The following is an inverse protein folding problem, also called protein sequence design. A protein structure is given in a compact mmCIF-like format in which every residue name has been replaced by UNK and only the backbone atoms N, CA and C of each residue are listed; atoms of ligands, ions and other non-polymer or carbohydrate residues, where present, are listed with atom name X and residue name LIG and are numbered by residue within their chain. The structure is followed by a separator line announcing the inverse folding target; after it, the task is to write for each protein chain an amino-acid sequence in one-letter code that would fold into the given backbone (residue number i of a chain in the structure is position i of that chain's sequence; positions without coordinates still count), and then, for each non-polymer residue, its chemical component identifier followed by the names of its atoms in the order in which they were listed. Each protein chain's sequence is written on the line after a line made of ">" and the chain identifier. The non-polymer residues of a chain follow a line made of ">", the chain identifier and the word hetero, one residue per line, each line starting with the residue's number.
data_IF_028266299039
#
_entry.id   IF_028266299039
#
_cell.length_a   1.000
_cell.length_b   1.000
_cell.length_c   1.000
_cell.angle_alpha   90.00
_cell.angle_beta   90.00
_cell.angle_gamma   90.00
#
_symmetry.space_group_name_H-M   'P 1'
#
loop_
_entity.id
_entity.type
_entity.pdbx_description
1 polymer ?
#
# COMPACT_ATOMS: atom_id res chain seq x y z
N UNK A 1 7.71 -15.38 -19.23
CA UNK A 1 6.71 -14.34 -18.72
C UNK A 1 5.99 -15.23 -17.33
N UNK A 2 6.88 -14.37 -16.06
CA UNK A 2 7.13 -15.27 -15.29
C UNK A 2 5.23 -14.83 -14.22
N UNK A 3 4.94 -15.88 -13.87
CA UNK A 3 3.23 -15.88 -12.92
C UNK A 3 3.84 -16.11 -11.74
N UNK A 4 4.61 -15.43 -11.24
CA UNK A 4 5.49 -15.34 -9.51
C UNK A 4 4.37 -14.73 -8.65
N UNK A 5 3.62 -13.65 -8.73
CA UNK A 5 3.01 -12.39 -7.98
C UNK A 5 1.80 -13.42 -6.89
N UNK A 6 0.96 -14.15 -7.57
CA UNK A 6 -0.13 -15.06 -7.05
C UNK A 6 0.19 -15.84 -6.28
N UNK A 7 1.59 -16.93 -6.38
CA UNK A 7 2.35 -17.71 -5.43
C UNK A 7 2.75 -17.45 -4.13
N UNK A 8 3.09 -16.16 -3.81
CA UNK A 8 3.38 -15.81 -3.05
C UNK A 8 1.90 -15.50 -1.77
N UNK A 9 1.15 -15.51 -1.89
CA UNK A 9 -0.09 -14.93 -1.40
C UNK A 9 -0.99 -16.25 -1.51
N UNK A 10 -0.82 -17.29 -1.92
CA UNK A 10 -1.17 -18.63 -1.92
C UNK A 10 -0.80 -19.31 -1.35
N UNK A 11 0.74 -19.28 -0.43
CA UNK A 11 1.61 -19.80 0.50
C UNK A 11 0.97 -19.40 2.07
N UNK A 12 0.21 -18.11 1.59
CA UNK A 12 -0.27 -17.85 2.87
C UNK A 12 -1.22 -18.93 3.39
N UNK A 13 -1.51 -19.52 4.40
CA UNK A 13 -2.47 -20.59 5.07
C UNK A 13 -3.52 -20.14 5.07
N UNK A 14 -4.75 -20.67 4.62
CA UNK A 14 -6.04 -19.77 4.45
C UNK A 14 -6.23 -19.10 3.17
N UNK A 15 -5.41 -18.39 2.04
CA UNK A 15 -5.52 -17.06 1.43
C UNK A 15 -6.57 -18.27 -0.19
N UNK A 16 -5.97 -19.43 -0.04
CA UNK A 16 -6.57 -19.83 -1.17
C UNK A 16 -8.32 -20.22 -1.06
N UNK A 17 -8.21 -20.87 0.13
CA UNK A 17 -9.70 -21.20 1.20
C UNK A 17 -10.47 -20.50 1.29
N UNK A 18 -9.99 -19.25 1.51
CA UNK A 18 -10.60 -17.86 1.95
C UNK A 18 -11.32 -17.66 0.38
N UNK A 19 -10.49 -17.46 -0.67
CA UNK A 19 -11.29 -17.12 -2.16
C UNK A 19 -11.99 -18.09 -2.72
N UNK A 20 -12.06 -19.66 -2.24
CA UNK A 20 -12.93 -20.53 -2.56
C UNK A 20 -14.32 -20.32 -1.63
N UNK A 21 -14.23 -20.35 -0.23
CA UNK A 21 -15.43 -20.27 0.43
C UNK A 21 -16.06 -18.45 0.02
N UNK A 22 -15.74 -17.26 -0.37
CA UNK A 22 -15.95 -16.30 -0.64
C UNK A 22 -16.92 -16.41 -2.37
N UNK A 23 -16.24 -17.04 -3.11
CA UNK A 23 -16.61 -18.28 -4.22
C UNK A 23 -18.33 -18.47 -4.01
N UNK A 24 -17.74 -19.74 -3.21
CA UNK A 24 -19.39 -20.68 -2.79
C UNK A 24 -20.27 -19.60 -2.54
N UNK A 25 -20.01 -18.26 -1.65
CA UNK A 25 -20.72 -17.47 -1.13
C UNK A 25 -21.63 -17.35 -2.08
N UNK A 26 -20.75 -16.38 -2.89
CA UNK A 26 -21.64 -15.97 -4.10
C UNK A 26 -22.40 -16.63 -4.91
N UNK A 27 -22.25 -17.86 -4.81
CA UNK A 27 -22.89 -19.27 -5.85
C UNK A 27 -23.94 -19.05 -4.50
N UNK A 28 -24.23 -19.29 -3.63
CA UNK A 28 -25.21 -19.03 -2.91
C UNK A 28 -25.93 -18.35 -2.82
N UNK A 29 -25.51 -16.68 -3.08
CA UNK A 29 -26.38 -15.68 -2.78
C UNK A 29 -26.96 -15.50 -4.35
N UNK A 30 -26.20 -16.35 -5.45
CA UNK A 30 -26.91 -15.92 -6.60
C UNK A 30 -28.12 -16.95 -7.11
N UNK A 31 -28.34 -17.85 -6.19
CA UNK A 31 -29.15 -18.82 -5.96
C UNK A 31 -30.23 -19.28 -5.38
N UNK A 32 -30.44 -18.52 -4.06
CA UNK A 32 -30.71 -19.29 -3.07
C UNK A 32 -32.06 -17.76 -3.08
N UNK A 33 -33.06 -18.35 -2.91
CA UNK A 33 -34.49 -16.98 -2.93
C UNK A 33 -34.59 -16.33 -1.97
N UNK A 34 -35.22 -15.16 -2.00
CA UNK A 34 -34.87 -14.01 -1.11
C UNK A 34 -35.59 -14.45 0.63
N UNK A 35 -36.30 -15.69 0.79
CA UNK A 35 -36.81 -16.06 1.97
C UNK A 35 -35.34 -17.14 2.38
N UNK A 36 -34.85 -17.80 1.62
CA UNK A 36 -33.60 -18.39 1.94
C UNK A 36 -32.57 -17.93 2.69
N UNK A 37 -32.20 -16.67 2.14
CA UNK A 37 -31.19 -15.69 2.01
C UNK A 37 -31.57 -15.23 3.46
N UNK A 38 -33.24 -14.79 3.47
CA UNK A 38 -33.52 -13.99 4.90
C UNK A 38 -32.97 -15.44 6.32
N UNK A 39 -33.32 -16.45 5.68
CA UNK A 39 -33.24 -17.27 6.77
C UNK A 39 -31.37 -17.61 7.35
N UNK A 40 -30.89 -17.86 6.40
CA UNK A 40 -29.11 -17.55 6.12
C UNK A 40 -28.85 -16.59 7.21
N UNK A 41 -29.36 -15.46 6.81
CA UNK A 41 -28.74 -14.00 7.46
C UNK A 41 -28.98 -14.06 8.58
N UNK A 42 -30.62 -14.41 9.20
CA UNK A 42 -30.54 -14.18 11.02
C UNK A 42 -29.90 -15.96 11.38
N UNK A 43 -29.61 -16.60 11.11
CA UNK A 43 -28.17 -17.82 11.34
C UNK A 43 -27.13 -17.13 11.59
N UNK A 44 -27.00 -16.78 10.65
CA UNK A 44 -25.56 -15.48 10.75
C UNK A 44 -25.43 -14.74 11.57
N UNK A 45 -26.83 -13.75 11.76
CA UNK A 45 -26.69 -13.25 13.16
C UNK A 45 -25.93 -13.71 14.29
N UNK A 46 -26.89 -14.80 14.30
CA UNK A 46 -27.48 -15.05 15.80
C UNK A 46 -26.10 -15.85 16.46
N UNK A 47 -24.68 -15.86 15.62
CA UNK A 47 -23.73 -16.70 15.72
C UNK A 47 -22.49 -15.64 15.61
N UNK A 48 -22.12 -15.49 17.41
CA UNK A 48 -20.97 -14.53 17.91
C UNK A 48 -19.88 -14.62 16.98
N UNK A 49 -19.52 -15.71 16.50
CA UNK A 49 -18.09 -16.07 15.61
C UNK A 49 -18.11 -15.15 14.34
N UNK A 50 -19.12 -14.68 13.98
CA UNK A 50 -19.99 -13.82 12.32
C UNK A 50 -20.05 -12.36 13.32
N UNK A 51 -19.62 -11.98 13.38
CA UNK A 51 -19.65 -10.68 14.49
C UNK A 51 -18.38 -9.85 13.68
N UNK A 52 -19.48 -8.55 13.04
CA UNK A 52 -18.30 -7.73 12.20
C UNK A 52 -17.72 -6.47 13.14
N UNK A 53 -16.65 -5.96 13.55
CA UNK A 53 -16.23 -4.62 14.09
C UNK A 53 -16.26 -3.64 13.48
N UNK A 54 -17.09 -2.44 13.30
CA UNK A 54 -16.83 -1.52 12.47
C UNK A 54 -16.44 -0.19 13.36
N UNK A 55 -15.68 0.74 12.58
CA UNK A 55 -15.70 2.09 13.09
C UNK A 55 -14.62 1.88 14.16
N UNK A 56 -13.50 0.95 13.66
CA UNK A 56 -11.92 0.61 14.36
C UNK A 56 -11.19 1.76 14.64
N UNK A 57 -11.30 2.64 14.03
CA UNK A 57 -10.57 4.15 13.68
C UNK A 57 -11.15 5.13 15.27
N UNK A 58 -12.45 4.39 15.40
CA UNK A 58 -12.72 5.30 16.35
C UNK A 58 -11.57 5.79 18.21
N UNK A 59 -10.83 4.89 17.80
CA UNK A 59 -10.32 4.57 18.97
C UNK A 59 -8.97 5.94 18.70
N UNK A 60 -8.71 6.62 17.57
CA UNK A 60 -7.79 7.87 16.90
C UNK A 60 -8.86 9.13 17.20
N UNK A 61 -8.34 10.23 17.31
CA UNK A 61 -8.95 11.43 17.53
C UNK A 61 -9.08 11.87 15.72
N UNK A 62 -9.56 11.72 14.87
CA UNK A 62 -9.44 11.97 13.68
C UNK A 62 -10.98 12.41 13.16
N UNK A 63 -10.94 13.54 12.15
CA UNK A 63 -12.04 13.45 10.92
C UNK A 63 -11.77 13.07 9.97
N UNK A 64 -10.83 12.53 9.39
CA UNK A 64 -10.45 12.25 8.36
C UNK A 64 -11.96 10.80 8.32
N UNK A 65 -12.41 11.07 7.18
CA UNK A 65 -13.79 10.22 6.08
C UNK A 65 -14.50 9.79 7.98
N UNK A 66 -14.68 11.02 8.20
CA UNK A 66 -16.05 10.50 9.73
C UNK A 66 -17.17 10.26 9.36
N UNK A 67 -17.64 8.60 9.45
CA UNK A 67 -19.17 8.75 9.44
C UNK A 67 -19.63 8.67 10.67
N UNK A 68 -20.81 9.75 10.81
CA UNK A 68 -21.69 9.66 11.74
C UNK A 68 -22.14 8.19 12.63
N UNK A 69 -21.53 7.26 13.59
CA UNK A 69 -22.70 6.05 14.01
C UNK A 69 -22.31 5.81 15.79
N UNK A 70 -23.20 4.96 16.18
CA UNK A 70 -22.78 4.70 17.60
C UNK A 70 -22.94 3.66 18.16
N UNK A 71 -22.88 2.59 16.86
CA UNK A 71 -22.73 0.65 17.36
C UNK A 71 -21.64 0.28 15.93
N UNK A 72 -20.54 0.08 16.79
CA UNK A 72 -19.45 -0.54 16.28
C UNK A 72 -19.85 -2.10 15.72
N UNK A 73 -20.54 -3.12 16.29
CA UNK A 73 -21.20 -3.98 16.17
C UNK A 73 -22.14 -4.29 15.06
N UNK A 74 -21.60 -5.14 14.14
CA UNK A 74 -22.32 -5.71 12.92
C UNK A 74 -22.59 -7.07 12.83
N UNK A 75 -23.56 -7.00 12.25
CA UNK A 75 -23.63 -8.82 12.08
C UNK A 75 -24.72 -9.22 10.85
N UNK A 76 -24.37 -10.03 10.18
CA UNK A 76 -25.10 -10.55 8.78
C UNK A 76 -24.60 -11.09 8.07
N UNK A 77 -25.28 -11.98 6.99
CA UNK A 77 -24.06 -12.09 5.65
C UNK A 77 -23.64 -11.38 5.25
N UNK A 78 -24.10 -10.54 4.79
CA UNK A 78 -23.83 -8.92 4.01
C UNK A 78 -22.34 -8.45 4.54
N UNK A 79 -22.94 -8.65 5.71
CA UNK A 79 -21.16 -8.00 6.74
C UNK A 79 -19.55 -9.57 6.45
N UNK A 80 -20.28 -10.28 6.74
CA UNK A 80 -19.67 -11.28 6.88
C UNK A 80 -18.33 -10.95 5.26
N UNK A 81 -19.34 -11.30 4.13
CA UNK A 81 -19.17 -11.22 2.76
C UNK A 81 -18.15 -9.79 2.19
N UNK A 82 -18.99 -8.87 2.51
CA UNK A 82 -17.80 -7.89 2.54
C UNK A 82 -16.67 -7.58 3.57
N UNK A 83 -16.69 -7.94 4.69
CA UNK A 83 -15.37 -8.13 5.57
C UNK A 83 -14.21 -9.22 4.53
N UNK A 84 -14.71 -10.42 4.35
CA UNK A 84 -13.85 -11.45 3.50
C UNK A 84 -13.12 -10.77 2.15
N UNK A 85 -14.09 -9.73 1.53
CA UNK A 85 -13.74 -9.53 0.41
C UNK A 85 -12.85 -7.98 0.84
N UNK A 86 -12.50 -7.07 1.75
CA UNK A 86 -12.10 -6.55 2.11
C UNK A 86 -10.54 -6.92 2.35
N UNK A 87 -10.29 -8.27 3.43
CA UNK A 87 -9.44 -8.80 3.66
C UNK A 87 -8.74 -9.66 2.49
N UNK A 88 -9.61 -10.50 1.95
CA UNK A 88 -8.82 -10.58 0.73
C UNK A 88 -7.92 -10.03 -0.32
N UNK A 89 -8.84 -8.67 -0.31
CA UNK A 89 -8.13 -7.39 -0.95
C UNK A 89 -6.77 -6.91 0.08
N UNK A 90 -6.80 -7.21 1.15
CA UNK A 90 -5.40 -6.29 1.99
C UNK A 90 -4.46 -7.72 2.01
N UNK A 91 -4.88 -8.70 1.58
CA UNK A 91 -4.03 -9.56 1.58
C UNK A 91 -3.12 -9.79 0.16
N UNK A 92 -3.83 -9.42 -0.81
CA UNK A 92 -3.09 -9.15 -1.99
C UNK A 92 -2.46 -7.75 -2.33
N UNK A 93 -2.99 -7.07 -1.41
CA UNK A 93 -2.12 -5.73 -1.59
C UNK A 93 -0.91 -5.83 -0.33
N UNK A 94 -0.81 -6.57 0.63
CA UNK A 94 0.26 -6.73 1.38
C UNK A 94 1.48 -7.64 1.06
N UNK A 95 0.97 -8.44 0.45
CA UNK A 95 1.74 -9.84 -0.37
C UNK A 95 1.94 -10.28 -1.68
N UNK A 96 1.52 -9.23 -2.46
CA UNK A 96 1.65 -9.37 -4.29
C UNK A 96 1.85 -7.90 -4.57
N UNK A 97 2.32 -7.76 -5.73
CA UNK A 97 2.51 -6.31 -6.41
C UNK A 97 1.29 -6.09 -7.54
N UNK A 98 0.48 -7.03 -7.36
CA UNK A 98 -1.14 -6.53 -7.86
C UNK A 98 -1.01 -4.98 -7.86
N UNK A 99 -1.68 -3.76 -8.49
CA UNK A 99 -1.45 -2.45 -8.74
C UNK A 99 -2.93 -2.35 -7.89
N UNK A 100 -4.16 -2.77 -8.47
CA UNK A 100 -5.31 -2.77 -8.05
C UNK A 100 -6.26 -3.91 -6.90
N UNK A 101 -5.80 -4.56 -5.80
CA UNK A 101 -5.61 -5.58 -5.37
C UNK A 101 -6.90 -5.73 -5.21
N UNK A 102 -7.93 -4.66 -4.15
CA UNK A 102 -9.43 -4.48 -4.34
C UNK A 102 -10.10 -4.94 -5.43
N UNK A 103 -10.02 -4.77 -6.88
CA UNK A 103 -10.57 -4.72 -7.97
C UNK A 103 -10.49 -6.33 -8.15
N UNK A 104 -10.02 -7.29 -8.00
CA UNK A 104 -9.67 -9.14 -8.05
C UNK A 104 -10.66 -9.11 -6.94
N UNK A 105 -11.23 -8.66 -6.19
CA UNK A 105 -12.46 -9.14 -5.11
C UNK A 105 -13.59 -8.21 -4.92
N UNK A 106 -14.31 -8.15 -6.11
CA UNK A 106 -15.65 -6.39 -6.44
C UNK A 106 -16.44 -7.10 -5.77
N UNK A 107 -16.95 -6.20 -4.97
CA UNK A 107 -18.62 -6.61 -4.33
C UNK A 107 -19.48 -7.35 -5.14
N UNK A 108 -20.00 -8.21 -4.52
CA UNK A 108 -21.99 -8.28 -5.40
C UNK A 108 -22.92 -7.18 -5.28
N UNK A 109 -23.69 -7.35 -5.20
CA UNK A 109 -25.23 -6.31 -5.09
C UNK A 109 -25.49 -6.45 -4.15
N UNK A 110 -25.55 -7.64 -2.97
CA UNK A 110 -26.17 -7.69 -2.10
C UNK A 110 -25.37 -7.34 -0.89
N UNK A 111 -23.70 -7.48 -1.35
CA UNK A 111 -22.90 -6.78 0.22
C UNK A 111 -22.24 -5.56 -0.14
N UNK A 112 -22.80 -4.49 -1.11
CA UNK A 112 -21.88 -3.37 -1.85
C UNK A 112 -22.03 -2.72 -0.91
N UNK A 113 -23.22 -1.75 0.16
CA UNK A 113 -22.99 -1.07 0.76
C UNK A 113 -22.51 -1.35 2.02
N UNK A 114 -22.31 -2.35 2.63
CA UNK A 114 -21.27 -3.10 3.99
C UNK A 114 -19.83 -2.89 3.61
N UNK A 115 -19.72 -3.56 1.90
CA UNK A 115 -18.23 -2.99 1.78
C UNK A 115 -18.00 -2.18 1.64
N UNK A 116 -18.39 -1.14 0.96
CA UNK A 116 -18.36 0.26 0.98
C UNK A 116 -17.71 0.74 2.51
N UNK A 117 -18.56 0.85 3.53
CA UNK A 117 -18.44 0.64 4.77
C UNK A 117 -16.97 0.41 5.57
N UNK A 118 -16.88 -0.94 5.44
CA UNK A 118 -15.78 -1.28 5.95
C UNK A 118 -14.82 -1.01 5.28
N UNK A 119 -14.01 -0.72 3.54
CA UNK A 119 -13.70 -0.06 2.71
C UNK A 119 -13.00 1.15 3.65
N UNK A 120 -14.23 1.75 3.93
CA UNK A 120 -13.82 3.50 4.52
C UNK A 120 -13.07 3.59 5.74
N UNK A 121 -13.84 2.46 6.59
CA UNK A 121 -13.05 2.39 7.95
C UNK A 121 -12.22 1.70 8.01
N UNK A 122 -11.45 0.48 7.32
CA UNK A 122 -10.29 0.33 6.51
C UNK A 122 -9.62 1.28 6.36
N UNK A 123 -9.89 2.19 5.02
CA UNK A 123 -8.84 2.97 4.86
C UNK A 123 -7.97 4.17 6.35
N UNK A 124 -9.39 4.28 6.86
CA UNK A 124 -9.12 5.31 8.16
C UNK A 124 -8.31 4.20 9.28
N UNK A 125 -8.26 3.35 9.42
CA UNK A 125 -8.04 2.90 10.48
C UNK A 125 -6.44 2.56 9.95
N UNK A 126 -5.77 1.84 9.09
CA UNK A 126 -4.75 1.89 8.52
C UNK A 126 -4.11 3.32 8.15
N UNK A 127 -4.51 4.29 7.90
CA UNK A 127 -3.92 5.58 7.40
C UNK A 127 -3.75 6.20 9.70
N UNK A 128 -4.45 5.98 10.56
CA UNK A 128 -4.60 6.77 11.18
C UNK A 128 -3.65 5.62 12.56
N UNK A 129 -3.74 4.35 12.14
CA UNK A 129 -3.01 3.36 12.74
C UNK A 129 -0.97 3.91 12.41
N UNK A 130 -1.01 4.32 11.13
CA UNK A 130 0.42 4.72 10.70
C UNK A 130 0.76 6.28 11.32
N UNK A 131 -0.49 7.31 11.08
CA UNK A 131 -0.11 8.36 12.27
C UNK A 131 -0.15 8.68 13.52
N UNK A 132 -0.04 7.71 14.03
CA UNK A 132 -0.33 7.27 15.34
C UNK A 132 0.62 6.48 15.89
N UNK A 133 1.52 5.97 14.76
CA UNK A 133 2.63 5.45 15.40
C UNK A 133 4.29 6.28 15.71
N UNK A 134 4.43 5.91 16.81
CA UNK A 134 6.30 6.19 16.66
C UNK A 134 7.16 6.58 15.61
N UNK A 135 7.02 5.31 15.00
CA UNK A 135 8.06 4.75 14.55
C UNK A 135 8.13 5.23 12.78
N UNK A 136 7.07 5.21 12.60
CA UNK A 136 6.31 6.17 11.20
C UNK A 136 6.77 7.53 11.01
N UNK A 137 6.88 7.97 12.45
CA UNK A 137 7.14 9.68 12.65
C UNK A 137 8.71 9.65 12.61
N UNK A 138 9.07 8.61 13.01
CA UNK A 138 11.15 8.26 12.80
C UNK A 138 11.34 8.29 11.25
N UNK A 139 10.69 7.60 10.39
CA UNK A 139 10.62 7.47 9.31
C UNK A 139 10.60 8.69 8.18
N UNK A 140 9.22 9.44 8.90
CA UNK A 140 8.69 10.90 8.09
C UNK A 140 9.96 12.01 8.34
N UNK A 141 10.63 12.32 9.39
CA UNK A 141 11.63 12.66 9.66
C UNK A 141 12.89 12.26 8.93
N UNK A 142 12.88 11.55 8.91
CA UNK A 142 14.22 11.27 7.79
C UNK A 142 13.75 11.42 6.02
N UNK A 143 13.21 12.04 5.69
CA UNK A 143 12.39 12.77 4.58
C UNK A 143 12.94 13.85 4.64
N UNK A 144 12.85 14.73 5.70
CA UNK A 144 13.20 16.14 6.29
C UNK A 144 14.43 16.49 5.96
N UNK A 145 15.31 15.54 6.39
CA UNK A 145 16.82 15.70 6.78
C UNK A 145 17.24 15.90 5.17
N UNK A 146 18.65 16.42 5.46
CA UNK A 146 19.60 16.77 4.30
C UNK A 146 20.07 15.09 4.22
N UNK A 147 20.30 14.90 2.98
CA UNK A 147 21.00 13.34 2.71
C UNK A 147 22.14 13.50 2.65
N UNK A 148 22.98 12.83 3.67
CA UNK A 148 24.33 12.58 3.62
C UNK A 148 25.07 11.14 3.07
N UNK A 149 25.28 11.13 1.86
CA UNK A 149 25.63 9.95 1.34
C UNK A 149 26.73 9.44 2.44
N UNK A 150 26.03 7.75 2.55
CA UNK A 150 26.75 6.54 3.69
C UNK A 150 26.61 6.90 5.27
N UNK A 151 26.11 7.69 5.50
CA UNK A 151 25.24 7.94 6.87
C UNK A 151 24.06 7.95 7.22
N UNK A 152 23.49 7.05 7.41
CA UNK A 152 22.27 6.37 7.96
C UNK A 152 22.18 7.22 9.50
N UNK A 153 21.08 7.88 9.89
CA UNK A 153 20.65 8.82 10.50
C UNK A 153 21.49 8.00 12.09
N UNK A 154 21.93 8.76 12.69
CA UNK A 154 22.04 7.80 13.93
C UNK A 154 21.41 7.47 15.07
N UNK A 155 19.70 7.53 14.83
CA UNK A 155 18.78 6.98 15.42
C UNK A 155 18.30 5.74 14.71
N UNK A 156 18.67 5.61 12.88
CA UNK A 156 18.15 4.84 12.35
C UNK A 156 19.02 3.23 12.85
N UNK A 157 19.99 3.17 13.74
CA UNK A 157 20.34 1.96 14.00
C UNK A 157 19.47 1.62 15.21
N UNK A 158 18.50 2.10 15.53
CA UNK A 158 17.06 1.88 16.66
C UNK A 158 16.29 0.69 15.71
N UNK A 159 16.11 1.13 14.46
CA UNK A 159 15.15 0.63 13.53
C UNK A 159 15.86 -0.58 12.87
N UNK A 160 15.95 -1.64 12.98
CA UNK A 160 16.26 -2.69 12.14
C UNK A 160 16.01 -2.94 10.82
N UNK A 161 16.20 -3.60 9.85
CA UNK A 161 16.00 -3.48 8.14
C UNK A 161 14.70 -4.22 7.96
N UNK A 162 14.09 -5.01 9.04
CA UNK A 162 12.83 -5.62 8.93
C UNK A 162 12.03 -4.96 9.42
N UNK A 163 12.33 -4.05 10.44
CA UNK A 163 11.23 -3.16 10.67
C UNK A 163 10.73 -2.64 9.63
N UNK A 164 12.19 -1.65 9.10
CA UNK A 164 11.53 -0.56 7.84
C UNK A 164 10.86 -1.72 6.36
N UNK A 165 11.30 -2.41 6.30
CA UNK A 165 10.21 -3.70 5.30
C UNK A 165 8.88 -3.67 5.61
N UNK A 166 8.83 -4.11 7.58
CA UNK A 166 7.22 -4.12 7.69
C UNK A 166 6.14 -3.23 7.62
N UNK A 167 6.99 -1.96 7.94
CA UNK A 167 6.67 -0.35 7.54
C UNK A 167 6.40 0.19 5.82
N UNK A 168 7.28 0.11 5.33
CA UNK A 168 7.30 -0.17 3.89
C UNK A 168 5.56 -0.80 3.08
N UNK A 169 5.85 -2.38 3.57
CA UNK A 169 4.30 -2.70 3.50
C UNK A 169 3.14 -2.29 4.01
N UNK A 170 3.65 -2.36 5.40
CA UNK A 170 2.25 -0.86 6.16
C UNK A 170 1.27 -0.05 5.43
N UNK A 171 2.78 0.91 4.97
CA UNK A 171 2.49 1.96 4.15
C UNK A 171 1.93 1.74 2.71
N UNK A 172 2.18 0.63 2.02
CA UNK A 172 1.56 0.43 0.99
C UNK A 172 0.68 -0.24 1.07
N UNK A 173 0.40 -1.02 1.87
CA UNK A 173 -1.22 -1.82 2.48
C UNK A 173 -2.31 -0.35 2.76
N UNK A 174 -2.23 0.88 3.28
CA UNK A 174 -2.77 1.99 3.61
C UNK A 174 -2.98 2.71 2.49
N UNK A 175 -1.47 3.04 1.47
CA UNK A 175 -1.80 3.51 0.05
C UNK A 175 -3.17 2.99 -0.69
N UNK A 176 -3.10 1.26 -1.04
CA UNK A 176 -4.28 0.25 -1.57
C UNK A 176 -5.75 0.31 -0.77
N UNK A 177 -5.80 0.83 0.42
CA UNK A 177 -7.08 1.59 0.44
C UNK A 177 -7.29 2.39 0.27
N UNK A 178 -6.42 3.40 0.61
CA UNK A 178 -7.15 5.12 0.37
C UNK A 178 -7.04 5.02 -1.38
N UNK A 179 -6.90 4.63 -2.33
CA UNK A 179 -6.48 4.27 -3.49
C UNK A 179 -8.11 3.88 -3.80
N UNK A 180 -8.49 2.17 -3.66
CA UNK A 180 -9.84 1.68 -3.44
C UNK A 180 -11.14 2.63 -3.51
N UNK A 181 -10.99 3.29 -1.81
CA UNK A 181 -11.89 4.36 -1.48
C UNK A 181 -12.27 5.19 -2.68
N UNK A 182 -10.58 5.92 -2.97
CA UNK A 182 -11.18 6.26 -4.07
C UNK A 182 -12.04 6.07 -5.40
N UNK A 183 -11.49 5.25 -5.82
CA UNK A 183 -12.21 4.37 -7.02
C UNK A 183 -13.95 4.02 -6.45
N UNK A 184 -14.33 3.71 -5.47
CA UNK A 184 -15.67 3.79 -5.26
C UNK A 184 -16.65 5.30 -6.02
N UNK A 185 -15.55 6.44 -5.71
CA UNK A 185 -16.06 7.39 -6.55
C UNK A 185 -16.32 8.35 -5.63
N UNK A 186 -16.10 9.28 -6.46
CA UNK A 186 -16.69 10.77 -5.97
C UNK A 186 -18.15 10.95 -5.60
N UNK A 187 -19.09 10.46 -5.67
CA UNK A 187 -20.62 10.49 -5.47
C UNK A 187 -20.67 9.71 -3.90
N UNK A 188 -20.06 9.24 -3.32
CA UNK A 188 -20.15 8.73 -2.10
C UNK A 188 -19.19 9.66 -0.94
N UNK A 189 -18.61 10.88 -1.37
CA UNK A 189 -17.82 11.41 -0.69
C UNK A 189 -18.01 13.10 -0.87
N UNK A 190 -18.02 13.34 0.56
CA UNK A 190 -18.44 14.85 0.60
C UNK A 190 -16.91 15.57 -0.31
N UNK A 191 -17.15 16.64 -0.40
CA UNK A 191 -15.90 17.43 -1.16
C UNK A 191 -14.76 17.50 -0.30
N UNK A 192 -15.26 17.76 1.49
CA UNK A 192 -14.25 18.00 2.58
C UNK A 192 -13.63 16.93 2.32
N UNK A 193 -14.38 15.53 2.65
CA UNK A 193 -13.71 13.71 2.63
C UNK A 193 -13.37 13.66 1.63
N UNK A 194 -13.18 14.33 0.82
CA UNK A 194 -12.30 14.08 -0.80
C UNK A 194 -10.92 14.43 -1.00
N UNK A 195 -10.71 16.15 -0.51
CA UNK A 195 -9.52 16.58 0.00
C UNK A 195 -9.16 15.81 1.07
N UNK A 196 -9.67 15.59 2.06
CA UNK A 196 -8.77 14.71 3.07
C UNK A 196 -8.41 13.71 2.62
N UNK A 197 -8.26 12.80 1.83
CA UNK A 197 -8.08 12.02 0.91
C UNK A 197 -7.01 11.70 0.36
N UNK A 198 -7.16 12.91 -0.53
CA UNK A 198 -5.62 12.96 -0.97
C UNK A 198 -4.45 13.95 -0.51
N UNK A 199 -5.14 14.61 0.68
CA UNK A 199 -4.19 14.92 1.76
C UNK A 199 -3.35 13.32 2.24
N UNK A 200 -4.10 12.57 2.49
CA UNK A 200 -3.83 11.12 3.09
C UNK A 200 -2.51 10.04 2.18
N UNK A 201 -3.45 10.30 0.78
CA UNK A 201 -2.11 9.79 -0.28
C UNK A 201 -0.64 10.39 -0.86
N UNK A 202 -1.08 11.59 -0.49
CA UNK A 202 0.23 12.22 -0.19
C UNK A 202 0.84 12.21 0.80
N UNK A 203 0.88 11.69 1.60
CA UNK A 203 1.45 11.60 3.19
C UNK A 203 2.24 10.56 2.83
N UNK A 204 1.09 9.16 2.41
CA UNK A 204 1.41 8.33 2.52
C UNK A 204 2.66 7.88 1.56
N UNK A 205 2.35 8.47 0.40
CA UNK A 205 3.49 8.49 -0.74
C UNK A 205 4.94 8.80 -0.11
N UNK A 206 4.94 10.21 0.26
CA UNK A 206 5.98 10.44 1.15
C UNK A 206 6.56 9.90 2.12
N UNK A 207 5.88 8.96 2.87
CA UNK A 207 6.28 8.28 3.96
C UNK A 207 6.76 7.08 3.29
N UNK A 208 6.02 6.66 2.15
CA UNK A 208 6.90 5.07 1.37
C UNK A 208 8.09 5.59 1.02
N UNK A 209 8.72 7.16 0.12
CA UNK A 209 9.61 7.03 -0.80
C UNK A 209 10.80 7.53 0.36
N UNK A 210 10.57 7.92 1.81
CA UNK A 210 11.43 7.84 3.11
C UNK A 210 11.81 6.27 3.11
N UNK A 211 11.08 5.42 3.45
CA UNK A 211 11.26 4.11 3.90
C UNK A 211 12.02 3.49 2.66
N UNK A 212 11.56 3.76 1.31
CA UNK A 212 12.30 2.77 0.64
C UNK A 212 13.58 3.30 -0.06
N UNK A 213 13.82 4.20 -0.63
CA UNK A 213 14.93 5.47 -0.95
C UNK A 213 15.70 5.98 -0.06
N UNK A 214 15.56 6.12 1.19
CA UNK A 214 16.30 6.78 2.15
C UNK A 214 16.55 5.55 3.62
N UNK A 215 16.02 5.09 4.19
CA UNK A 215 16.35 3.83 4.85
C UNK A 215 16.33 2.46 3.88
N UNK A 216 16.33 2.19 3.03
CA UNK A 216 16.32 0.52 2.92
C UNK A 216 17.21 0.84 1.34
N UNK A 217 17.70 1.84 0.68
CA UNK A 217 18.34 2.34 -0.09
C UNK A 217 17.76 1.66 -1.37
N UNK A 218 16.80 1.43 -1.40
CA UNK A 218 16.24 0.80 -2.58
C UNK A 218 16.03 1.84 -3.46
N UNK A 219 17.00 2.07 -4.68
CA UNK A 219 16.69 3.26 -6.08
C UNK A 219 17.94 4.06 -5.84
N UNK A 220 19.05 3.42 -5.90
CA UNK A 220 20.50 4.04 -6.44
C UNK A 220 21.29 3.10 -7.17
N UNK A 221 20.58 2.72 -8.51
CA UNK A 221 21.51 2.68 -9.54
C UNK A 221 21.27 3.42 -10.41
N UNK A 222 21.45 5.12 -10.48
CA UNK A 222 21.70 5.34 -11.61
C UNK A 222 23.56 5.90 -11.54
N UNK A 223 24.27 4.60 -12.18
CA UNK A 223 25.80 4.85 -12.17
C UNK A 223 25.92 6.24 -13.23
N UNK A 224 26.41 7.21 -12.64
CA UNK A 224 26.77 8.14 -13.20
C UNK A 224 28.06 8.09 -14.15
N UNK A 225 27.63 7.32 -15.15
CA UNK A 225 28.85 7.04 -16.17
C UNK A 225 29.82 8.48 -16.42
N UNK A 226 30.70 8.50 -16.38
CA UNK A 226 31.71 9.29 -16.88
C UNK A 226 31.71 10.25 -18.12
N UNK A 227 31.16 11.29 -17.61
CA UNK A 227 30.91 12.05 -19.21
C UNK A 227 31.80 12.64 -19.53
N UNK A 228 32.72 12.29 -20.35
CA UNK A 228 34.06 13.08 -21.45
C UNK A 228 33.56 14.36 -21.05
N UNK A 229 33.63 15.78 -20.95
CA UNK A 229 33.69 17.02 -21.06
C UNK A 229 34.42 17.11 -22.32
N UNK A 230 34.08 16.76 -23.03
CA UNK A 230 34.70 17.49 -24.69
C UNK A 230 34.25 19.27 -25.34
N UNK A 231 34.62 19.89 -24.26
CA UNK A 231 34.37 21.29 -24.71
C UNK A 231 35.15 21.67 -26.13
N UNK A 232 34.62 22.37 -26.37
CA UNK A 232 35.16 22.82 -27.96
C UNK A 232 35.30 23.76 -27.87
N UNK A 233 36.97 24.35 -28.42
CA UNK A 233 37.24 25.61 -28.69
C UNK A 233 38.88 26.13 -28.82
N UNK A 234 39.65 25.49 -29.62
CA UNK A 234 40.71 26.57 -30.32
C UNK A 234 41.02 26.44 -31.80
N UNK A 235 40.79 26.89 -32.76
CA UNK A 235 41.02 27.31 -34.29
C UNK A 235 42.52 26.84 -34.46
N UNK A 236 43.03 26.71 -35.94
CA UNK A 236 43.35 26.15 -36.71
C UNK A 236 44.76 27.33 -36.69
N UNK A 237 45.73 27.15 -36.61
CA UNK A 237 46.93 27.46 -36.89
C UNK A 237 48.23 26.77 -36.66
N UNK A 238 49.19 27.07 -37.92
CA UNK A 238 50.05 25.79 -37.83
C UNK A 238 51.62 25.77 -37.95
N UNK A 239 52.40 24.74 -37.43
CA UNK A 239 53.46 24.04 -37.81
C UNK A 239 54.71 24.93 -37.10
N UNK A 240 55.52 24.08 -36.50
CA UNK A 240 57.17 24.10 -36.53
C UNK A 240 57.50 23.03 -35.68
N UNK A 241 58.61 22.04 -36.01
CA UNK A 241 59.66 21.54 -35.24
C UNK A 241 59.15 19.95 -34.97
N UNK A 242 59.82 19.28 -35.52
CA UNK A 242 60.91 18.06 -35.55
C UNK A 242 61.40 17.77 -33.89
N UNK A 243 61.49 16.64 -34.04
CA UNK A 243 62.76 15.32 -33.17
C UNK A 243 62.30 14.35 -32.81
N UNK A 244 62.45 13.23 -33.56
CA UNK A 244 62.84 11.56 -32.69
C UNK A 244 61.71 11.00 -31.93
N UNK A 245 61.68 9.92 -32.63
CA UNK A 245 61.41 8.47 -32.20
C UNK A 245 62.75 7.77 -32.36
N UNK A 246 63.08 6.17 -31.19
CA UNK A 246 63.57 6.57 -29.96
C UNK A 246 65.13 5.44 -30.59
N UNK A 247 65.70 4.53 -29.60
CA UNK A 247 65.02 3.12 -28.86
C UNK A 247 65.57 3.14 -27.50
N UNK A 248 65.27 2.29 -26.13
CA UNK A 248 65.29 0.72 -25.79
C UNK A 248 67.05 0.59 -26.09
N UNK A 249 67.00 0.03 -24.86
CA UNK A 249 67.60 -1.26 -24.19
C UNK A 249 69.26 -1.35 -23.00
N UNK A 250 68.99 -2.34 -22.27
CA UNK A 250 69.72 -2.41 -21.38
C UNK A 250 71.67 -2.72 -21.80
N UNK A 251 71.77 -2.77 -19.89
CA UNK A 251 73.25 -2.70 -19.96
C UNK A 251 74.70 -1.68 -19.91
#
# INVERSE_FOLDING_TARGET
>A
MEAIPEQLAARIVGFLEYGMALQSLDRLVATASEKELAVIDEIVKDRDEFVVMTNLASQYESELLRTPQSNNIRRGLAWVMALARVELGAMRAGFTDVRNPFELVPPSRYEFAEYVEIMVDSARTHYLALGNDPNAHLYARWNQAPIKPGRMPTDAQVLTERQAIAYARRTVLASQFVDAVESLGKTQLSADQYVQLQQAKQHLASLKSAIVYRVLGLGIEVSSGTNTALDGGTVLGPVTGLGGLPPATEK
#
